data_IF_546229649037
#
_entry.id   IF_546229649037
#
_cell.length_a   1.000
_cell.length_b   1.000
_cell.length_c   1.000
_cell.angle_alpha   90.00
_cell.angle_beta   90.00
_cell.angle_gamma   90.00
#
_symmetry.space_group_name_H-M   'P 1'
#
loop_
_entity.id
_entity.type
_entity.pdbx_description
1 polymer ?
#
# COMPACT_ATOMS: atom_id res chain seq x y z
N UNK A 1 -0.44 13.41 -13.69
CA UNK A 1 -0.63 13.63 -11.81
C UNK A 1 -0.01 12.90 -10.78
N UNK A 2 0.51 13.31 -10.30
CA UNK A 2 0.77 12.42 -8.79
C UNK A 2 0.38 13.20 -7.46
N UNK A 3 0.06 11.96 -6.40
CA UNK A 3 -0.12 12.92 -5.15
C UNK A 3 0.86 12.17 -4.28
N UNK A 4 1.27 12.57 -3.56
CA UNK A 4 2.17 11.90 -2.32
C UNK A 4 1.06 12.36 -1.25
N UNK A 5 0.62 11.36 -0.47
CA UNK A 5 -0.08 11.39 0.96
C UNK A 5 -0.58 13.41 1.35
N UNK A 6 -1.35 13.27 -0.13
CA UNK A 6 -2.36 14.94 -0.08
C UNK A 6 -3.44 14.64 0.75
N UNK A 7 -3.82 15.54 1.79
CA UNK A 7 -5.09 15.74 2.29
C UNK A 7 -5.80 15.45 1.12
N UNK A 8 -7.45 14.60 1.11
CA UNK A 8 -8.09 13.97 0.62
C UNK A 8 -9.29 15.22 0.05
N UNK A 9 -9.35 16.41 0.87
CA UNK A 9 -9.83 17.46 0.25
C UNK A 9 -9.64 18.26 -1.08
N UNK A 10 -8.19 18.66 -0.73
CA UNK A 10 -7.01 19.28 -1.31
C UNK A 10 -6.91 18.43 -2.62
N UNK A 11 -6.53 16.99 -2.50
CA UNK A 11 -6.69 15.69 -3.97
C UNK A 11 -7.60 16.27 -4.58
N UNK A 12 -8.72 16.08 -4.10
CA UNK A 12 -10.36 16.22 -4.59
C UNK A 12 -10.31 17.55 -5.38
N UNK A 13 -9.91 19.12 -4.99
CA UNK A 13 -9.77 20.12 -5.87
C UNK A 13 -8.91 20.26 -6.91
N UNK A 14 -7.77 19.55 -6.50
CA UNK A 14 -6.66 19.48 -7.59
C UNK A 14 -6.97 18.68 -8.66
N UNK A 15 -7.50 17.18 -8.21
CA UNK A 15 -7.51 16.12 -9.01
C UNK A 15 -7.70 16.72 -10.74
N UNK A 16 -7.06 16.03 -11.75
CA UNK A 16 -7.59 16.42 -12.68
C UNK A 16 -8.86 15.60 -12.99
N UNK A 17 -9.74 14.86 -14.16
CA UNK A 17 -11.06 14.24 -14.20
C UNK A 17 -10.83 12.98 -14.01
N UNK A 18 -9.97 12.30 -14.60
CA UNK A 18 -9.95 10.68 -13.85
C UNK A 18 -10.10 10.13 -12.33
N UNK A 19 -8.87 11.43 -11.99
CA UNK A 19 -8.73 11.10 -10.57
C UNK A 19 -9.38 11.15 -9.36
N UNK A 20 -10.09 12.62 -9.86
CA UNK A 20 -11.34 13.24 -9.58
C UNK A 20 -12.87 12.27 -9.67
N UNK A 21 -12.92 11.84 -10.67
CA UNK A 21 -13.95 10.85 -10.25
C UNK A 21 -13.99 9.04 -9.50
N UNK A 22 -12.66 9.08 -9.41
CA UNK A 22 -12.12 8.15 -8.57
C UNK A 22 -12.08 8.51 -7.27
N UNK A 23 -11.81 9.76 -6.82
CA UNK A 23 -11.99 10.19 -5.64
C UNK A 23 -13.32 10.48 -5.12
N UNK A 24 -14.06 11.02 -5.95
CA UNK A 24 -15.47 10.96 -5.46
C UNK A 24 -16.39 9.93 -5.60
N UNK A 25 -15.91 8.69 -5.85
CA UNK A 25 -16.62 7.14 -6.37
C UNK A 25 -15.86 6.88 -4.33
N UNK A 26 -14.50 7.38 -4.65
CA UNK A 26 -13.84 6.83 -2.86
C UNK A 26 -15.00 7.46 -1.73
N UNK A 27 -15.15 8.28 -1.48
CA UNK A 27 -15.57 9.19 -0.48
C UNK A 27 -16.39 8.88 0.42
N UNK A 28 -17.85 8.33 -0.37
CA UNK A 28 -18.48 7.67 0.37
C UNK A 28 -18.02 6.39 0.97
N UNK A 29 -17.34 5.70 1.02
CA UNK A 29 -16.77 4.30 1.22
C UNK A 29 -15.90 4.88 2.65
N UNK A 30 -15.45 6.20 2.57
CA UNK A 30 -14.39 6.82 4.26
C UNK A 30 -15.24 6.47 5.10
N UNK A 31 -14.47 5.65 6.44
CA UNK A 31 -15.33 5.91 7.46
C UNK A 31 -15.89 7.01 8.21
N UNK A 32 -14.65 8.22 8.13
CA UNK A 32 -14.35 9.25 8.35
C UNK A 32 -14.28 9.11 10.17
N UNK A 33 -13.66 8.57 10.43
CA UNK A 33 -13.86 7.70 12.41
C UNK A 33 -12.10 8.64 12.90
N UNK A 34 -10.99 8.65 11.72
CA UNK A 34 -9.69 9.29 11.87
C UNK A 34 -9.77 10.74 11.49
N UNK A 35 -8.94 11.18 12.05
CA UNK A 35 -8.47 13.00 12.31
C UNK A 35 -8.13 13.29 10.66
N UNK A 36 -7.64 12.64 9.85
CA UNK A 36 -7.20 13.05 8.74
C UNK A 36 -7.18 12.04 7.22
N UNK A 37 -7.21 12.30 6.42
CA UNK A 37 -7.67 11.63 5.41
C UNK A 37 -6.38 12.01 3.80
N UNK A 38 -5.62 10.88 3.71
CA UNK A 38 -4.81 11.38 2.95
C UNK A 38 -5.12 10.72 1.60
N UNK A 39 -4.24 11.06 0.06
CA UNK A 39 -4.67 10.40 -1.03
C UNK A 39 -3.07 10.04 -1.32
N UNK A 40 -2.92 9.04 -1.95
CA UNK A 40 -1.81 8.55 -2.86
C UNK A 40 -2.16 7.86 -3.66
N UNK A 41 -1.68 8.77 -4.88
CA UNK A 41 -2.02 8.73 -6.62
C UNK A 41 -1.07 8.96 -7.58
N UNK A 42 -0.71 7.93 -8.64
CA UNK A 42 0.00 7.64 -9.38
C UNK A 42 -0.12 7.19 -10.57
N UNK A 43 0.15 7.86 -11.84
CA UNK A 43 0.09 7.05 -13.26
C UNK A 43 1.42 6.93 -13.31
N UNK A 44 1.54 5.35 -13.97
CA UNK A 44 2.73 4.88 -14.32
C UNK A 44 2.75 3.81 -15.51
N UNK A 45 3.57 4.20 -16.48
CA UNK A 45 3.82 2.96 -17.28
C UNK A 45 4.88 1.93 -17.52
N UNK A 46 3.85 0.81 -17.59
CA UNK A 46 4.70 -0.58 -17.61
C UNK A 46 5.15 -1.05 -18.52
N UNK A 47 6.31 -1.94 -18.49
CA UNK A 47 6.96 -3.16 -19.69
C UNK A 47 6.41 -4.34 -18.91
N UNK A 48 6.58 -5.61 -19.97
CA UNK A 48 6.65 -6.90 -19.65
C UNK A 48 7.82 -7.14 -17.52
N UNK A 49 7.22 -7.82 -16.74
CA UNK A 49 8.31 -7.58 -16.05
C UNK A 49 8.29 -6.50 -15.19
N UNK A 50 8.11 -5.54 -15.12
CA UNK A 50 8.21 -4.27 -14.42
C UNK A 50 7.18 -4.53 -13.14
N UNK A 51 8.00 -3.82 -11.96
CA UNK A 51 6.85 -4.07 -10.74
C UNK A 51 7.03 -2.38 -9.93
N UNK A 52 5.62 -2.25 -9.64
CA UNK A 52 6.35 -0.91 -8.59
C UNK A 52 7.50 -0.73 -7.93
N UNK A 53 7.82 0.39 -7.21
CA UNK A 53 9.10 0.34 -6.62
C UNK A 53 9.00 -0.28 -5.27
N UNK A 54 7.58 -0.25 -4.33
CA UNK A 54 7.31 0.02 -3.16
C UNK A 54 6.74 -1.42 -2.69
N UNK A 55 6.64 -2.62 -4.00
CA UNK A 55 5.73 -3.74 -3.40
C UNK A 55 5.54 -5.08 -4.20
N UNK A 56 7.37 -5.13 -4.08
CA UNK A 56 7.22 -6.34 -4.58
C UNK A 56 7.12 -7.87 -3.66
N UNK A 57 6.90 -7.13 -1.99
CA UNK A 57 7.19 -8.47 -1.11
C UNK A 57 5.85 -8.34 -0.63
N UNK A 58 5.28 -9.50 -0.09
CA UNK A 58 4.40 -9.31 0.79
C UNK A 58 4.26 -8.21 1.79
N UNK A 59 3.29 -7.40 1.81
CA UNK A 59 3.20 -6.43 2.88
C UNK A 59 1.92 -6.18 3.73
N UNK A 60 2.04 -5.27 4.71
CA UNK A 60 0.97 -5.12 5.01
C UNK A 60 1.45 -3.11 5.42
N UNK A 61 0.33 -2.51 5.09
CA UNK A 61 0.08 -0.59 5.25
C UNK A 61 -0.35 -0.79 6.35
N UNK A 62 0.15 1.07 6.88
CA UNK A 62 -0.62 1.81 7.87
C UNK A 62 0.30 1.40 9.14
N UNK A 63 1.68 0.68 9.66
CA UNK A 63 2.18 0.83 10.63
C UNK A 63 2.75 2.04 10.75
N UNK A 64 2.22 3.28 9.86
CA UNK A 64 2.91 4.70 10.67
C UNK A 64 1.64 4.95 11.97
N UNK A 65 0.32 4.56 11.72
CA UNK A 65 -0.39 4.90 12.54
C UNK A 65 0.16 4.85 14.18
N UNK A 66 0.88 3.59 14.22
CA UNK A 66 1.27 3.09 15.60
C UNK A 66 2.77 2.91 15.75
N UNK A 67 3.48 4.34 14.99
CA UNK A 67 4.54 5.04 15.27
C UNK A 67 4.38 6.32 16.54
N UNK A 68 4.11 5.60 17.59
CA UNK A 68 4.20 6.24 19.07
C UNK A 68 5.30 5.76 20.07
N UNK A 69 5.27 6.69 21.59
CA UNK A 69 6.58 6.34 22.45
C UNK A 69 6.70 4.56 22.23
N UNK A 70 6.02 3.80 22.46
CA UNK A 70 6.43 2.05 22.43
C UNK A 70 6.71 1.73 21.17
N UNK A 71 6.60 1.69 19.93
CA UNK A 71 7.29 2.21 18.52
C UNK A 71 8.61 2.52 18.26
N UNK A 72 8.61 3.85 19.42
CA UNK A 72 10.11 4.60 19.43
C UNK A 72 10.72 3.39 20.40
N UNK A 73 10.60 3.03 21.19
CA UNK A 73 11.21 2.21 22.66
C UNK A 73 11.92 1.08 21.83
N UNK A 74 11.33 0.31 20.70
CA UNK A 74 11.44 -0.73 20.05
C UNK A 74 12.39 -0.29 19.08
N UNK A 75 12.34 0.85 18.48
CA UNK A 75 13.40 0.92 17.11
C UNK A 75 12.95 1.21 16.02
N UNK A 76 12.05 1.94 15.70
CA UNK A 76 11.33 1.65 14.26
C UNK A 76 11.27 0.55 13.56
N UNK A 77 11.38 -0.72 13.92
CA UNK A 77 11.65 -1.80 12.72
C UNK A 77 9.92 -1.64 12.61
N UNK A 78 9.59 -2.27 10.87
CA UNK A 78 7.95 -2.50 10.23
C UNK A 78 7.41 -3.35 11.43
N UNK A 79 8.23 -4.52 12.44
CA UNK A 79 7.03 -5.32 12.84
C UNK A 79 6.90 -4.79 14.74
N UNK A 80 7.48 -3.49 14.97
CA UNK A 80 7.80 -3.25 16.33
C UNK A 80 6.40 -2.37 15.78
N UNK A 81 5.86 -1.45 14.66
CA UNK A 81 5.17 -0.96 14.42
C UNK A 81 4.00 -1.44 14.41
N UNK A 82 3.83 -2.87 13.11
CA UNK A 82 3.17 -3.85 13.92
C UNK A 82 2.28 -4.16 15.24
N UNK A 83 3.36 -4.30 16.22
CA UNK A 83 3.25 -4.90 17.50
C UNK A 83 2.82 -3.62 18.52
N UNK A 84 3.73 -2.49 18.74
CA UNK A 84 2.72 -1.25 19.04
C UNK A 84 1.12 -1.33 18.94
N UNK A 85 0.41 -1.60 17.69
CA UNK A 85 -1.15 -1.95 17.32
C UNK A 85 -1.59 -2.55 17.72
N UNK A 86 -0.88 -3.81 17.69
CA UNK A 86 -1.16 -5.08 18.62
C UNK A 86 -1.76 -4.84 20.08
N UNK A 87 -0.70 -4.36 20.71
CA UNK A 87 -1.32 -3.72 21.89
C UNK A 87 -1.72 -2.82 22.49
N UNK A 88 -2.28 -2.00 21.40
CA UNK A 88 -3.05 -1.03 21.59
C UNK A 88 -4.53 -1.03 21.32
N UNK A 89 -5.07 0.06 21.75
CA UNK A 89 -6.46 0.53 21.38
C UNK A 89 -6.71 1.50 19.71
N UNK A 90 -5.74 1.65 19.49
CA UNK A 90 -6.11 2.36 18.39
C UNK A 90 -6.73 1.70 17.32
N UNK A 91 -7.69 1.90 17.02
CA UNK A 91 -8.55 1.71 16.18
C UNK A 91 -7.14 1.09 14.43
N UNK A 92 -7.44 0.34 13.93
CA UNK A 92 -6.74 -0.02 12.63
C UNK A 92 -7.30 1.56 11.52
N UNK A 93 -5.98 1.19 10.51
CA UNK A 93 -5.97 1.84 9.68
C UNK A 93 -7.21 1.65 8.88
N UNK A 94 -7.59 2.21 8.13
CA UNK A 94 -8.64 1.58 6.93
C UNK A 94 -7.83 2.01 5.39
N UNK A 95 -8.07 1.47 4.63
CA UNK A 95 -7.36 1.74 3.53
C UNK A 95 -8.25 1.62 2.44
N UNK A 96 -8.35 2.61 1.02
CA UNK A 96 -9.19 2.56 0.22
C UNK A 96 -7.90 2.24 -0.71
N UNK A 97 -8.58 1.41 -2.03
CA UNK A 97 -7.34 1.47 -3.32
C UNK A 97 -8.16 1.01 -4.60
N UNK A 98 -7.73 1.81 -5.49
CA UNK A 98 -8.23 1.87 -6.85
C UNK A 98 -7.09 1.36 -7.71
N UNK A 99 -7.19 0.49 -8.49
CA UNK A 99 -6.32 0.47 -10.13
C UNK A 99 -7.58 0.22 -10.99
N UNK A 100 -6.71 1.10 -12.12
CA UNK A 100 -7.42 1.28 -13.44
C UNK A 100 -7.50 -0.47 -14.04
N UNK A 101 -6.26 -1.16 -14.04
CA UNK A 101 -5.64 -1.96 -15.21
C UNK A 101 -5.66 -3.34 -14.32
N UNK A 102 -5.75 -4.28 -15.16
CA UNK A 102 -5.71 -5.78 -14.79
C UNK A 102 -3.72 -6.44 -14.79
N UNK A 103 -3.22 -5.63 -15.46
CA UNK A 103 -1.83 -6.09 -16.10
C UNK A 103 -0.73 -5.95 -15.02
N UNK A 104 -0.94 -5.73 -14.10
CA UNK A 104 -0.09 -5.77 -12.71
C UNK A 104 -1.04 -5.42 -11.92
N UNK A 105 -1.81 -6.08 -11.92
CA UNK A 105 -2.76 -6.17 -10.14
C UNK A 105 -2.39 -6.83 -8.91
N UNK A 106 -2.86 -5.64 -7.97
CA UNK A 106 -2.43 -6.17 -6.39
C UNK A 106 -3.07 -7.27 -6.37
N UNK A 107 -1.95 -8.24 -5.52
CA UNK A 107 -2.51 -9.38 -4.95
C UNK A 107 -3.10 -8.86 -3.67
N UNK A 108 -3.84 -9.62 -2.80
CA UNK A 108 -4.25 -9.86 -1.57
C UNK A 108 -4.36 -11.36 -1.16
N UNK A 109 -3.97 -11.75 0.05
CA UNK A 109 -3.94 -12.79 0.92
C UNK A 109 -5.90 -13.04 1.06
N UNK A 110 -6.63 -13.68 0.95
CA UNK A 110 -7.95 -13.42 1.06
C UNK A 110 -8.60 -14.83 2.36
N UNK A 111 -7.59 -15.50 2.99
CA UNK A 111 -7.99 -16.01 3.98
C UNK A 111 -7.20 -16.13 4.77
N UNK A 112 -7.53 -15.92 6.65
CA UNK A 112 -6.58 -16.34 7.67
C UNK A 112 -5.30 -16.59 7.50
N UNK A 113 -4.42 -16.06 7.98
CA UNK A 113 -2.94 -16.81 8.11
C UNK A 113 -2.29 -16.06 9.37
N UNK A 114 -1.76 -17.39 9.61
CA UNK A 114 -1.18 -17.06 11.02
C UNK A 114 0.44 -16.99 10.99
N UNK A 115 1.54 -16.64 11.34
CA UNK A 115 2.99 -16.57 11.17
C UNK A 115 3.47 -16.28 12.06
N UNK A 116 4.85 -17.17 12.33
CA UNK A 116 5.68 -16.98 13.16
C UNK A 116 6.59 -16.00 12.84
N UNK A 117 6.92 -14.55 13.50
CA UNK A 117 7.83 -13.80 12.82
C UNK A 117 8.78 -13.08 14.27
N UNK A 118 10.15 -13.61 13.91
CA UNK A 118 10.89 -13.33 14.78
C UNK A 118 10.35 -11.46 15.33
N UNK A 119 11.19 -11.14 16.87
CA UNK A 119 10.80 -10.13 17.51
C UNK A 119 11.22 -8.69 16.10
N UNK A 120 12.19 -8.60 15.55
CA UNK A 120 12.59 -7.78 14.46
C UNK A 120 12.94 -8.28 13.17
N UNK A 121 12.01 -7.61 12.24
CA UNK A 121 12.47 -7.93 11.08
C UNK A 121 12.46 -6.36 10.21
N UNK A 122 13.54 -5.99 9.87
CA UNK A 122 14.29 -4.80 9.11
C UNK A 122 13.32 -3.76 8.10
N UNK A 123 12.85 -5.47 7.43
CA UNK A 123 12.32 -4.98 6.31
C UNK A 123 11.24 -6.41 6.17
N UNK A 124 10.24 -5.78 4.46
CA UNK A 124 9.52 -7.24 4.55
C UNK A 124 9.90 -8.35 4.16
N UNK A 125 11.31 -8.94 3.38
CA UNK A 125 11.53 -9.93 2.86
C UNK A 125 11.66 -11.32 4.16
N UNK A 126 11.80 -10.92 5.58
CA UNK A 126 11.43 -12.49 5.90
C UNK A 126 9.93 -12.76 6.47
N UNK A 127 9.00 -11.81 6.32
CA UNK A 127 7.56 -11.75 6.14
C UNK A 127 6.91 -12.28 4.35
N UNK A 128 7.64 -11.60 3.78
CA UNK A 128 7.76 -12.21 2.21
C UNK A 128 7.85 -13.64 2.28
N UNK A 129 9.04 -14.30 2.90
CA UNK A 129 9.59 -16.03 2.58
C UNK A 129 8.38 -16.45 3.15
N UNK A 130 8.16 -16.07 4.43
CA UNK A 130 6.82 -17.04 5.48
C UNK A 130 5.74 -17.30 4.43
N UNK A 131 5.31 -15.74 4.11
CA UNK A 131 4.03 -15.79 3.25
C UNK A 131 3.93 -16.97 2.01
N UNK A 132 5.39 -16.68 1.50
CA UNK A 132 4.94 -17.52 0.30
C UNK A 132 5.19 -18.95 0.34
N UNK A 133 5.86 -19.38 1.56
CA UNK A 133 6.08 -20.53 1.96
C UNK A 133 4.84 -21.15 2.83
N UNK A 134 3.62 -20.66 2.91
CA UNK A 134 2.62 -20.66 3.41
C UNK A 134 1.57 -20.56 2.51
N UNK A 135 1.74 -20.45 1.28
CA UNK A 135 1.01 -19.88 -0.17
C UNK A 135 -0.20 -20.04 0.05
N UNK A 136 -0.88 -19.08 1.25
CA UNK A 136 -2.59 -18.89 1.11
C UNK A 136 -2.71 -18.38 -0.11
N UNK A 137 -3.97 -18.74 -0.31
CA UNK A 137 -5.18 -18.32 -1.36
C UNK A 137 -5.12 -17.19 -1.54
N UNK A 138 -5.31 -16.81 -2.63
CA UNK A 138 -4.86 -15.19 -3.17
C UNK A 138 -5.91 -14.73 -4.43
N UNK A 139 -6.48 -13.30 -4.23
CA UNK A 139 -7.10 -12.96 -5.22
C UNK A 139 -5.94 -11.44 -5.87
N UNK A 140 -6.39 -10.96 -7.06
CA UNK A 140 -5.83 -10.33 -7.66
C UNK A 140 -7.34 -9.04 -7.22
N UNK A 141 -6.92 -7.83 -7.00
CA UNK A 141 -7.56 -6.76 -7.24
C UNK A 141 -8.59 -6.28 -8.67
N UNK A 142 -9.94 -6.45 -9.21
CA UNK A 142 -10.21 -6.62 -10.20
C UNK A 142 -10.02 -4.88 -10.84
N UNK A 143 -9.67 -4.88 -11.69
CA UNK A 143 -9.22 -3.70 -13.17
C UNK A 143 -10.75 -2.94 -12.85
N UNK A 144 -10.46 -1.55 -12.58
CA UNK A 144 -11.62 -0.21 -12.31
C UNK A 144 -12.41 -0.49 -10.59
N UNK A 145 -11.77 -1.07 -10.05
CA UNK A 145 -12.94 -1.78 -8.66
C UNK A 145 -11.74 -0.95 -7.44
N UNK A 146 -12.66 -0.21 -6.43
CA UNK A 146 -12.53 0.10 -5.25
C UNK A 146 -12.35 -1.20 -4.13
N UNK A 147 -11.25 -1.61 -3.89
CA UNK A 147 -10.81 -2.19 -2.71
C UNK A 147 -10.96 -1.81 -1.34
N UNK A 148 -11.21 -2.01 -0.05
CA UNK A 148 -10.99 -1.71 0.77
C UNK A 148 -10.51 -3.04 1.67
N UNK A 149 -9.09 -2.09 2.21
CA UNK A 149 -8.73 -3.30 2.90
C UNK A 149 -8.04 -2.53 4.40
N UNK A 150 -7.61 -3.04 5.05
CA UNK A 150 -6.58 -2.30 6.37
C UNK A 150 -5.22 -3.18 6.68
N UNK A 151 -4.52 -2.52 7.41
CA UNK A 151 -3.13 -2.55 8.06
C UNK A 151 -2.53 -4.08 8.65
N UNK A 152 -3.50 -5.29 8.25
CA UNK A 152 -3.32 -6.60 8.79
C UNK A 152 -3.66 -7.28 7.11
N UNK A 153 -4.15 -6.33 6.14
CA UNK A 153 -4.24 -6.79 4.64
C UNK A 153 -3.20 -7.43 4.09
N UNK A 154 -2.88 -8.29 4.23
CA UNK A 154 -1.81 -8.89 3.23
C UNK A 154 -1.65 -8.62 2.06
N UNK A 155 -0.86 -8.18 1.50
CA UNK A 155 -0.42 -8.21 -0.20
C UNK A 155 0.76 -7.67 -0.53
N UNK A 156 0.71 -7.40 -2.20
CA UNK A 156 2.00 -7.09 -2.81
C UNK A 156 1.54 -7.15 -4.24
N UNK A 157 2.13 -6.26 -5.04
CA UNK A 157 2.02 -5.92 -6.21
C UNK A 157 2.97 -6.89 -7.39
N UNK A 158 2.59 -7.67 -8.91
CA UNK A 158 3.14 -8.41 -8.99
C UNK A 158 3.84 -7.93 -10.44
N UNK A 159 4.59 -8.17 -11.08
CA UNK A 159 5.15 -8.25 -12.14
C UNK A 159 3.63 -7.99 -13.24
N UNK A 160 4.10 -6.74 -13.91
CA UNK A 160 3.55 -6.86 -15.15
C UNK A 160 3.48 -7.72 -16.39
N UNK A 161 2.45 -8.51 -16.66
CA UNK A 161 2.14 -9.12 -17.49
C UNK A 161 2.07 -8.89 -19.15
N UNK A 162 1.88 -7.12 -19.14
CA UNK A 162 2.43 -6.66 -20.40
C UNK A 162 2.64 -4.83 -20.75
N UNK A 163 2.75 -4.67 -21.45
CA UNK A 163 3.12 -3.23 -21.58
C UNK A 163 1.79 -2.57 -21.39
N UNK A 164 1.69 -1.27 -20.87
CA UNK A 164 0.43 -0.46 -20.16
C UNK A 164 0.72 0.90 -18.78
N UNK A 165 -0.34 1.78 -19.11
CA UNK A 165 -0.11 2.41 -18.20
C UNK A 165 -1.54 2.07 -16.63
N UNK A 166 -0.66 2.16 -15.55
CA UNK A 166 -1.69 2.02 -14.70
C UNK A 166 -2.00 3.30 -14.16
N UNK A 167 -3.14 3.82 -13.66
CA UNK A 167 -3.53 4.50 -12.74
C UNK A 167 -3.51 4.04 -11.23
N UNK A 168 -2.68 4.33 -10.33
CA UNK A 168 -2.93 4.18 -8.58
C UNK A 168 -3.49 4.76 -8.10
N UNK A 169 -4.79 4.41 -6.54
CA UNK A 169 -5.30 5.66 -6.12
C UNK A 169 -5.67 5.11 -5.01
N UNK A 170 -4.76 5.39 -3.63
CA UNK A 170 -5.63 4.75 -2.31
C UNK A 170 -5.81 5.85 -1.87
N UNK A 171 -6.47 5.72 -1.01
CA UNK A 171 -6.76 6.67 0.27
C UNK A 171 -6.78 6.17 1.46
N UNK A 172 -5.98 6.98 2.87
CA UNK A 172 -5.49 6.31 3.81
C UNK A 172 -6.17 7.06 5.01
N UNK A 173 -7.02 6.78 5.89
CA UNK A 173 -7.43 6.87 6.96
C UNK A 173 -6.48 7.21 8.55
N UNK A 174 -6.03 7.87 9.08
CA UNK A 174 -5.27 8.02 10.11
C UNK A 174 -5.28 9.09 10.90
N UNK A 175 -5.11 8.95 12.54
CA UNK A 175 -5.11 9.71 13.29
C UNK A 175 -3.69 10.89 13.60
N UNK A 176 -2.99 10.85 12.57
CA UNK A 176 -1.31 11.47 12.60
C UNK A 176 -1.39 12.15 12.06
N UNK A 177 -0.69 13.23 11.39
CA UNK A 177 -0.30 14.08 10.21
C UNK A 177 0.60 13.08 9.56
N UNK A 178 0.99 12.85 8.38
CA UNK A 178 1.94 12.53 7.53
C UNK A 178 3.05 13.60 7.34
N UNK A 179 4.26 12.99 8.15
CA UNK A 179 5.44 14.25 8.11
C UNK A 179 6.16 13.81 6.43
N UNK A 180 6.40 14.22 5.27
CA UNK A 180 6.89 13.91 4.13
C UNK A 180 8.14 14.54 4.25
N UNK A 181 8.92 12.94 3.56
CA UNK A 181 10.67 13.46 3.85
C UNK A 181 11.19 13.14 2.50
N UNK A 182 11.94 13.79 2.01
CA UNK A 182 12.54 14.14 0.51
C UNK A 182 12.87 12.64 0.14
N UNK A 183 13.27 12.06 0.33
CA UNK A 183 13.37 10.79 -0.12
C UNK A 183 12.04 10.09 -0.26
N UNK A 184 11.04 10.07 0.34
CA UNK A 184 9.86 9.53 0.10
C UNK A 184 9.44 10.26 -1.02
N UNK A 185 9.29 11.06 -1.25
CA UNK A 185 8.69 12.25 -2.46
C UNK A 185 9.64 11.50 -3.67
N UNK A 186 10.70 11.55 -3.50
CA UNK A 186 11.94 11.14 -4.90
C UNK A 186 11.49 9.82 -5.38
N UNK A 187 11.18 9.38 -4.86
CA UNK A 187 10.78 7.50 -5.52
C UNK A 187 9.18 7.52 -5.56
N UNK A 188 8.67 8.52 -5.41
CA UNK A 188 7.11 8.58 -5.45
C UNK A 188 6.95 8.26 -7.12
N UNK A 189 6.34 7.16 -7.18
CA UNK A 189 5.67 7.04 -8.63
C UNK A 189 6.44 6.00 -9.52
N UNK A 190 7.57 6.06 -9.61
CA UNK A 190 8.90 5.03 -9.96
C UNK A 190 8.50 3.88 -9.87
N UNK A 191 8.76 3.19 -10.84
CA UNK A 191 8.58 1.78 -11.60
C UNK A 191 10.20 0.80 -11.53
N UNK A 192 10.14 0.35 -10.73
CA UNK A 192 11.33 -1.22 -10.82
C UNK A 192 11.30 -1.64 -12.14
N UNK A 193 12.14 -1.97 -12.78
CA UNK A 193 12.61 -2.50 -13.84
C UNK A 193 13.50 -3.41 -13.88
N UNK A 194 13.46 -4.69 -13.44
CA UNK A 194 14.70 -6.12 -13.14
C UNK A 194 15.17 -5.43 -14.05
N UNK A 195 16.42 -6.18 -14.00
CA UNK A 195 17.33 -6.35 -15.04
C UNK A 195 17.37 -7.70 -15.56
N UNK A 196 17.07 -7.81 -17.11
CA UNK A 196 16.64 -8.90 -18.11
C UNK A 196 17.81 -10.15 -17.34
N UNK A 197 16.81 -11.15 -16.67
CA UNK A 197 17.53 -12.37 -16.30
C UNK A 197 18.24 -12.99 -17.67
N UNK A 198 19.21 -14.28 -17.16
CA UNK A 198 19.31 -14.91 -18.36
C UNK A 198 17.97 -15.85 -19.11
N UNK A 199 17.52 -15.94 -20.08
CA UNK A 199 16.41 -16.66 -20.84
C UNK A 199 16.70 -18.40 -19.80
N UNK A 200 15.17 -18.55 -19.97
CA UNK A 200 15.02 -19.97 -19.17
C UNK A 200 16.02 -21.34 -19.91
#
# INVERSE_FOLDING_TARGET
>A
MTFCWCPFDEALAEAGPLVRQVLTAMGPHLQRRKRFAYVDAKIQHFQPGDVPVDSHHWHVDGSIVARDARAERLGHAILHDMQARMDGQVAPPVCLAYQSSAHCATQFVTAPLTIDLPTLIPDFVELDARVQAAAPPVMSQPAASIVRFDGLSLHRAVPASSAGWRLWVRVFETDREVQLTAPLIDCYGQVFRPAPGPPP
#
